data_IF_527943717611
#
_entry.id   IF_527943717611
#
_cell.length_a   1.000
_cell.length_b   1.000
_cell.length_c   1.000
_cell.angle_alpha   90.00
_cell.angle_beta   90.00
_cell.angle_gamma   90.00
#
_symmetry.space_group_name_H-M   'P 1'
#
loop_
_entity.id
_entity.type
_entity.pdbx_description
1 polymer ?
#
# COMPACT_ATOMS: atom_id res chain seq x y z
N UNK A 1 14.53 -25.61 22.74
CA UNK A 1 14.63 -24.11 21.14
C UNK A 1 13.51 -23.36 21.33
N UNK A 2 14.07 -22.04 21.23
CA UNK A 2 12.34 -21.45 21.37
C UNK A 2 12.65 -20.42 19.44
N UNK A 3 11.59 -19.93 19.43
CA UNK A 3 11.66 -19.34 18.01
C UNK A 3 11.12 -17.98 17.60
N UNK A 4 10.79 -16.94 16.86
CA UNK A 4 10.85 -16.19 16.20
C UNK A 4 10.20 -15.73 15.39
N UNK A 5 9.39 -14.67 15.43
CA UNK A 5 8.86 -14.15 14.11
C UNK A 5 9.67 -12.93 13.89
N UNK A 6 8.98 -12.18 12.54
CA UNK A 6 9.34 -10.78 12.30
C UNK A 6 8.24 -10.42 11.28
N UNK A 7 8.38 -9.08 11.10
CA UNK A 7 8.17 -8.30 10.06
C UNK A 7 8.76 -8.01 8.71
N UNK A 8 8.32 -8.39 7.40
CA UNK A 8 9.09 -8.05 6.11
C UNK A 8 8.27 -6.29 5.40
N UNK A 9 9.24 -5.75 4.78
CA UNK A 9 8.48 -4.72 3.87
C UNK A 9 8.61 -5.42 2.72
N UNK A 10 7.83 -5.22 1.29
CA UNK A 10 8.01 -5.53 0.41
C UNK A 10 7.21 -4.42 -0.43
N UNK A 11 8.00 -3.72 -1.60
CA UNK A 11 7.87 -2.66 -2.44
C UNK A 11 8.03 -3.23 -3.85
N UNK A 12 6.92 -2.86 -4.72
CA UNK A 12 6.65 -3.15 -6.25
C UNK A 12 6.64 -1.81 -7.13
N UNK A 13 7.60 -1.42 -7.79
CA UNK A 13 8.16 -0.60 -8.17
C UNK A 13 7.45 -0.55 -9.56
N UNK A 14 7.13 0.63 -10.38
CA UNK A 14 6.87 0.60 -11.65
C UNK A 14 5.59 0.51 -11.82
N UNK A 15 4.74 0.02 -10.73
CA UNK A 15 3.33 -0.25 -11.24
C UNK A 15 2.29 1.12 -11.84
N UNK A 16 1.89 0.56 -13.39
CA UNK A 16 1.18 1.28 -13.61
C UNK A 16 0.11 2.28 -12.96
N UNK A 17 -0.59 3.13 -12.83
CA UNK A 17 -1.47 3.63 -12.24
C UNK A 17 -2.69 2.87 -13.07
N UNK A 18 -3.77 2.80 -12.39
CA UNK A 18 -5.17 2.12 -12.88
C UNK A 18 -5.49 0.66 -12.62
N UNK A 19 -4.54 -0.05 -12.18
CA UNK A 19 -4.89 -1.69 -11.72
C UNK A 19 -5.63 -1.37 -10.46
N UNK A 20 -6.42 -2.61 -10.24
CA UNK A 20 -7.72 -2.52 -9.49
C UNK A 20 -8.96 -2.12 -9.59
N UNK A 21 -9.75 -1.81 -8.90
CA UNK A 21 -11.18 -1.55 -8.65
C UNK A 21 -11.84 -1.16 -7.51
N UNK A 22 -12.34 0.06 -7.30
CA UNK A 22 -12.87 0.78 -6.43
C UNK A 22 -13.72 0.42 -4.91
N UNK A 23 -14.11 -0.87 -5.52
CA UNK A 23 -15.32 -1.72 -4.95
C UNK A 23 -14.94 -3.05 -4.72
N UNK A 24 -15.19 -4.03 -5.64
CA UNK A 24 -15.34 -5.18 -5.57
C UNK A 24 -13.61 -6.22 -6.05
N UNK A 25 -12.93 -5.41 -7.01
CA UNK A 25 -11.66 -5.30 -7.18
C UNK A 25 -10.22 -5.01 -6.32
N UNK A 26 -10.69 -4.61 -5.48
CA UNK A 26 -9.79 -3.43 -4.99
C UNK A 26 -8.45 -4.11 -4.53
N UNK A 27 -7.18 -3.21 -4.97
CA UNK A 27 -5.46 -3.76 -5.29
C UNK A 27 -5.47 -4.31 -3.82
N UNK A 28 -5.43 -3.38 -2.79
CA UNK A 28 -5.05 -3.88 -1.66
C UNK A 28 -5.63 -4.78 -0.95
N UNK A 29 -6.92 -4.99 -1.37
CA UNK A 29 -7.83 -6.31 -0.48
C UNK A 29 -7.04 -7.51 -1.54
N UNK A 30 -7.06 -7.48 -2.65
CA UNK A 30 -6.47 -8.77 -3.52
C UNK A 30 -4.83 -8.82 -3.14
N UNK A 31 -4.10 -7.95 -2.74
CA UNK A 31 -2.81 -8.41 -2.09
C UNK A 31 -2.55 -8.52 -0.84
N UNK A 32 -3.59 -8.13 -0.02
CA UNK A 32 -3.67 -8.99 1.19
C UNK A 32 -4.17 -10.39 1.20
N UNK A 33 -5.54 -10.41 0.75
CA UNK A 33 -5.67 -11.82 -0.22
C UNK A 33 -4.58 -12.60 -0.11
N UNK A 34 -3.94 -12.66 -1.11
CA UNK A 34 -2.35 -13.06 -1.52
C UNK A 34 -1.42 -13.07 -0.14
N UNK A 35 -0.60 -12.66 0.08
CA UNK A 35 0.03 -12.41 1.32
C UNK A 35 -0.64 -13.14 2.41
N UNK A 36 -1.99 -12.63 3.48
CA UNK A 36 -2.36 -13.35 4.08
C UNK A 36 -2.44 -15.19 3.82
N UNK A 37 -2.50 -15.58 2.65
CA UNK A 37 -2.83 -17.05 2.39
C UNK A 37 -1.06 -17.61 2.59
N UNK A 38 -0.02 -16.92 2.83
CA UNK A 38 1.29 -17.44 3.48
C UNK A 38 0.99 -17.86 4.50
N UNK A 39 2.03 -19.15 4.64
CA UNK A 39 2.08 -19.78 5.81
C UNK A 39 3.08 -19.16 7.05
N UNK A 40 1.80 -19.14 8.06
CA UNK A 40 2.42 -18.52 9.31
C UNK A 40 2.34 -17.02 9.35
N UNK A 41 1.48 -16.11 8.34
CA UNK A 41 1.59 -15.00 8.14
C UNK A 41 0.21 -14.09 9.05
N UNK A 42 -0.09 -13.75 9.83
CA UNK A 42 -1.09 -13.10 10.75
C UNK A 42 -1.45 -11.62 10.16
N UNK A 43 -0.20 -10.92 9.73
CA UNK A 43 -1.03 -9.60 9.64
C UNK A 43 -0.45 -9.15 8.00
N UNK A 44 -1.34 -8.22 7.30
CA UNK A 44 -1.22 -7.76 6.31
C UNK A 44 -1.53 -5.68 6.43
N UNK A 45 -0.34 -5.09 6.30
CA UNK A 45 -0.69 -3.59 6.36
C UNK A 45 0.00 -3.32 4.82
N UNK A 46 -0.12 -1.96 4.17
CA UNK A 46 0.05 -1.20 2.98
C UNK A 46 0.28 0.34 3.10
N UNK A 47 1.06 1.35 2.55
CA UNK A 47 1.39 2.63 2.75
C UNK A 47 1.91 2.76 4.42
N UNK A 48 1.30 4.11 4.74
CA UNK A 48 1.07 4.08 6.26
C UNK A 48 1.04 3.00 7.29
N UNK A 49 0.14 1.59 7.27
CA UNK A 49 -0.34 1.04 7.75
C UNK A 49 -1.17 1.23 8.66
N UNK A 50 -0.63 0.66 9.52
CA UNK A 50 -1.55 0.45 10.98
C UNK A 50 -0.63 1.85 12.14
N UNK A 51 -0.75 2.94 11.42
CA UNK A 51 0.23 3.93 11.57
C UNK A 51 -0.84 5.02 11.49
N UNK A 52 -2.62 5.07 12.15
CA UNK A 52 -3.82 5.92 11.76
C UNK A 52 -3.76 7.07 12.50
N UNK A 53 -3.18 7.03 13.66
CA UNK A 53 -3.75 8.59 14.93
C UNK A 53 -3.50 9.51 14.34
N UNK A 54 -3.42 10.14 13.12
CA UNK A 54 -2.84 11.24 12.33
C UNK A 54 -4.34 11.62 11.81
N UNK A 55 -4.21 13.07 11.51
CA UNK A 55 -5.24 14.13 11.12
C UNK A 55 -5.15 13.87 9.61
N UNK A 56 -6.05 13.57 8.73
CA UNK A 56 -6.21 13.54 7.50
C UNK A 56 -5.60 14.48 6.73
N UNK A 57 -5.18 16.00 7.11
CA UNK A 57 -5.13 16.91 6.51
C UNK A 57 -3.01 16.60 6.77
N UNK A 58 -2.58 15.87 7.06
CA UNK A 58 -1.44 15.25 7.35
C UNK A 58 -0.88 14.05 6.65
N UNK A 59 -2.07 13.61 6.60
CA UNK A 59 -1.14 11.88 5.84
C UNK A 59 -1.97 12.03 4.39
N UNK A 60 -3.22 13.05 3.76
CA UNK A 60 -3.35 12.85 2.75
C UNK A 60 -2.00 12.78 1.35
N UNK A 61 -1.88 12.52 0.76
CA UNK A 61 -1.23 12.73 -0.27
C UNK A 61 -1.69 13.48 -1.79
N UNK A 62 -1.12 14.64 -1.47
CA UNK A 62 -1.24 16.24 -2.17
C UNK A 62 -0.97 15.57 -3.87
N UNK A 63 -2.18 15.57 -4.64
CA UNK A 63 -1.40 15.81 -5.96
C UNK A 63 -0.65 16.72 -6.67
N UNK A 64 -0.04 16.71 -7.40
CA UNK A 64 1.38 17.59 -8.21
C UNK A 64 1.40 17.04 -9.53
N UNK A 65 2.05 17.69 -10.52
CA UNK A 65 2.05 17.81 -11.74
C UNK A 65 3.64 17.65 -12.07
N UNK A 66 4.44 16.92 -11.93
CA UNK A 66 5.60 16.75 -12.35
C UNK A 66 5.75 16.42 -13.60
N UNK A 67 6.65 17.01 -14.33
CA UNK A 67 7.25 16.60 -16.02
C UNK A 67 6.01 16.47 -17.07
N UNK A 68 5.06 16.72 -16.39
CA UNK A 68 3.41 16.69 -17.65
C UNK A 68 2.57 15.20 -16.66
N UNK A 69 2.93 14.30 -16.10
CA UNK A 69 1.76 13.57 -15.82
C UNK A 69 2.06 14.16 -14.06
N UNK A 70 1.05 13.23 -13.45
CA UNK A 70 0.08 13.53 -12.48
C UNK A 70 1.10 12.44 -11.42
N UNK A 71 1.36 13.04 -10.40
CA UNK A 71 2.01 12.35 -9.41
C UNK A 71 1.55 13.24 -7.85
N UNK A 72 2.25 12.26 -6.96
CA UNK A 72 1.78 12.45 -5.30
C UNK A 72 3.02 13.13 -4.57
N UNK A 73 2.58 14.16 -3.78
CA UNK A 73 4.39 14.62 -2.92
C UNK A 73 4.44 14.04 -1.78
N UNK A 74 3.94 13.11 -1.33
CA UNK A 74 3.83 12.31 -0.20
C UNK A 74 3.26 10.70 -0.65
N UNK A 75 3.67 9.30 0.08
CA UNK A 75 2.59 8.03 -0.34
C UNK A 75 2.71 7.39 0.98
N UNK A 76 1.91 8.37 1.36
CA UNK A 76 1.15 7.66 2.75
C UNK A 76 -0.04 6.40 2.46
N UNK A 77 -0.70 6.49 1.16
CA UNK A 77 -1.19 5.81 0.80
C UNK A 77 -0.58 4.02 -0.07
N UNK A 78 0.93 4.16 0.27
CA UNK A 78 1.47 3.29 -0.24
C UNK A 78 1.19 2.58 -2.03
N UNK A 79 1.33 3.73 -2.41
CA UNK A 79 0.82 3.60 -4.03
C UNK A 79 -0.84 3.07 -4.03
N UNK A 80 -1.68 2.90 -3.42
CA UNK A 80 -2.95 2.58 -3.87
C UNK A 80 -3.97 3.41 -3.26
N UNK A 81 -4.74 4.23 -4.10
CA UNK A 81 -5.85 5.26 -3.27
C UNK A 81 -7.27 4.68 -4.11
N UNK A 82 -8.10 4.74 -2.63
CA UNK A 82 -9.46 4.25 -3.04
C UNK A 82 -9.42 2.90 -3.68
N UNK A 83 -8.81 1.84 -3.42
CA UNK A 83 -8.44 0.42 -4.11
C UNK A 83 -7.73 0.71 -5.57
N UNK A 84 -7.42 1.50 -5.99
CA UNK A 84 -6.33 1.70 -7.89
C UNK A 84 -5.04 2.00 -7.54
N UNK A 85 -4.07 1.57 -8.08
CA UNK A 85 -3.03 1.95 -8.19
C UNK A 85 -2.75 3.42 -8.93
N UNK A 86 -2.18 4.37 -7.99
CA UNK A 86 -1.87 5.54 -7.97
C UNK A 86 -0.52 5.97 -9.44
N UNK A 87 0.16 5.29 -9.59
CA UNK A 87 1.40 5.43 -10.38
C UNK A 87 2.64 5.23 -9.16
N UNK A 88 2.57 5.47 -8.15
CA UNK A 88 3.50 5.21 -6.92
C UNK A 88 3.88 4.02 -6.87
N UNK A 89 4.96 3.93 -6.27
CA UNK A 89 5.48 2.77 -5.15
C UNK A 89 4.79 2.09 -4.50
N UNK A 90 4.55 0.58 -4.39
CA UNK A 90 3.56 0.17 -3.72
C UNK A 90 4.37 -0.65 -2.84
N UNK A 91 4.32 -0.02 -1.87
CA UNK A 91 4.56 -0.33 0.04
C UNK A 91 3.82 -1.18 0.62
N UNK A 92 4.40 -2.38 1.47
CA UNK A 92 3.38 -3.60 1.76
C UNK A 92 4.32 -4.22 3.56
N UNK A 93 3.85 -4.09 4.12
CA UNK A 93 3.99 -5.00 5.44
C UNK A 93 3.73 -6.12 5.59
N UNK A 94 4.00 -7.48 5.27
CA UNK A 94 3.67 -8.70 6.20
C UNK A 94 4.36 -9.31 7.50
N UNK A 95 3.60 -9.43 8.87
CA UNK A 95 3.99 -10.31 9.89
C UNK A 95 3.22 -11.67 9.99
#
# INVERSE_FOLDING_TARGET
GDTIGGVITGVIQGTPAGLGEPVFGKLHAALGAAMLGINAVKGFEYGSGFDVDHRGSEVNDSFVKEDGKMSTLTNHSGGIQAGISNGQDIYFRVA
#
